data_IF_055894772593
#
_entry.id   IF_055894772593
#
_cell.length_a   1.000
_cell.length_b   1.000
_cell.length_c   1.000
_cell.angle_alpha   90.00
_cell.angle_beta   90.00
_cell.angle_gamma   90.00
#
_symmetry.space_group_name_H-M   'P 1'
#
loop_
_entity.id
_entity.type
_entity.pdbx_description
1 polymer ?
#
# COMPACT_ATOMS: atom_id res chain seq x y z
N UNK A 1 0.48 6.98 -11.41
CA UNK A 1 1.65 6.55 -10.63
C UNK A 1 1.45 5.22 -10.24
N UNK A 2 2.38 4.30 -10.27
CA UNK A 2 2.04 3.04 -9.79
C UNK A 2 1.82 2.52 -8.38
N UNK A 3 2.04 3.90 -7.39
CA UNK A 3 1.96 3.80 -6.06
C UNK A 3 0.86 4.28 -5.43
N UNK A 4 0.10 5.50 -6.59
CA UNK A 4 -1.41 5.80 -6.28
C UNK A 4 -2.81 4.36 -6.37
N UNK A 5 -2.12 3.41 -7.25
CA UNK A 5 -2.97 2.25 -7.62
C UNK A 5 -2.87 1.63 -6.46
N UNK A 6 -1.69 0.79 -6.06
CA UNK A 6 -1.20 0.39 -4.45
C UNK A 6 -1.98 1.09 -3.51
N UNK A 7 -1.97 2.21 -3.44
CA UNK A 7 -3.13 2.85 -2.42
C UNK A 7 -4.28 2.32 -2.45
N UNK A 8 -5.12 2.87 -3.84
CA UNK A 8 -6.02 2.41 -4.37
C UNK A 8 -6.74 0.86 -3.63
N UNK A 9 -5.75 0.06 -4.25
CA UNK A 9 -5.93 -1.51 -3.92
C UNK A 9 -6.11 -1.61 -2.47
N UNK A 10 -4.94 -1.27 -1.48
CA UNK A 10 -4.93 -0.75 -0.15
C UNK A 10 -6.58 -0.44 0.81
N UNK A 11 -7.08 0.23 0.07
CA UNK A 11 -8.28 0.77 0.85
C UNK A 11 -9.66 0.21 0.41
N UNK A 12 -9.42 -0.57 -1.09
CA UNK A 12 -10.40 -1.06 -1.41
C UNK A 12 -10.92 -2.17 -1.53
N UNK A 13 -9.12 -3.02 -0.87
CA UNK A 13 -9.34 -4.60 -1.36
C UNK A 13 -9.01 -4.92 0.58
N UNK A 14 -9.72 -6.17 1.10
CA UNK A 14 -9.06 -7.19 1.93
C UNK A 14 -7.39 -7.85 1.99
N UNK A 15 -7.13 -7.84 0.45
CA UNK A 15 -5.66 -8.47 -0.29
C UNK A 15 -4.87 -7.79 1.27
N UNK A 16 -3.96 -8.90 1.03
CA UNK A 16 -2.34 -8.48 1.79
C UNK A 16 -1.70 -7.34 1.15
N UNK A 17 -1.28 -6.65 1.94
CA UNK A 17 -0.21 -5.92 1.14
C UNK A 17 1.16 -6.27 0.37
N UNK A 18 1.40 -7.98 0.34
CA UNK A 18 2.16 -8.89 -0.03
C UNK A 18 1.27 -9.12 -1.81
N UNK A 19 0.37 -9.41 -1.58
CA UNK A 19 -0.50 -10.08 -2.83
C UNK A 19 -0.57 -8.75 -3.70
N UNK A 20 -0.82 -7.04 -2.99
CA UNK A 20 -1.20 -6.26 -3.66
C UNK A 20 0.27 -5.50 -4.43
N UNK A 21 1.02 -5.74 -3.96
CA UNK A 21 2.69 -5.43 -4.29
C UNK A 21 3.02 -6.38 -5.71
N UNK A 22 2.15 -7.75 -5.39
CA UNK A 22 2.45 -8.98 -6.62
C UNK A 22 2.17 -8.54 -7.14
N UNK A 23 0.63 -8.22 -7.64
CA UNK A 23 -0.12 -8.19 -8.79
C UNK A 23 0.25 -6.79 -9.64
N UNK A 24 0.98 -6.04 -9.06
CA UNK A 24 1.58 -4.79 -9.30
C UNK A 24 3.38 -5.07 -10.06
N UNK A 25 3.84 -6.17 -9.60
CA UNK A 25 5.16 -6.37 -10.02
C UNK A 25 6.39 -5.74 -9.16
N UNK A 26 6.06 -5.45 -7.89
CA UNK A 26 6.81 -5.52 -6.76
C UNK A 26 7.22 -6.15 -6.35
N UNK A 27 8.56 -6.80 -6.58
CA UNK A 27 9.35 -7.81 -5.85
C UNK A 27 9.81 -7.16 -4.41
N UNK A 28 10.88 -5.66 -4.23
CA UNK A 28 11.16 -5.46 -3.51
C UNK A 28 10.08 -4.57 -2.44
N UNK A 29 9.61 -5.54 -1.57
CA UNK A 29 8.58 -4.25 -0.16
C UNK A 29 9.89 -3.42 0.37
N UNK A 30 11.05 -3.91 0.69
CA UNK A 30 11.49 -3.00 1.67
C UNK A 30 11.95 -1.17 0.40
N UNK A 31 11.80 -1.35 -0.55
CA UNK A 31 11.92 -0.14 -1.45
C UNK A 31 10.60 0.09 -1.49
N UNK A 32 9.68 -0.26 -1.69
CA UNK A 32 8.11 0.26 -1.53
C UNK A 32 8.12 1.17 -0.31
N UNK A 33 8.09 0.20 0.53
CA UNK A 33 7.88 1.30 1.99
C UNK A 33 8.74 2.45 2.58
N UNK A 34 10.24 2.64 1.68
CA UNK A 34 10.43 3.70 1.70
C UNK A 34 10.01 4.66 1.11
N UNK A 35 9.93 4.06 -0.74
CA UNK A 35 9.15 5.41 -1.35
C UNK A 35 7.72 5.91 -0.89
N UNK A 36 7.19 4.85 -0.54
CA UNK A 36 5.76 4.73 0.38
C UNK A 36 5.50 5.87 1.50
N UNK A 37 6.61 5.77 2.76
CA UNK A 37 6.95 6.86 3.48
C UNK A 37 7.18 8.37 2.84
N UNK A 38 8.00 8.23 2.25
CA UNK A 38 8.13 9.17 1.67
C UNK A 38 7.33 10.23 1.11
N UNK A 39 6.53 9.22 0.18
CA UNK A 39 5.34 10.42 -0.29
C UNK A 39 4.31 10.39 0.71
N UNK A 40 4.21 9.43 1.59
CA UNK A 40 2.34 9.36 2.09
C UNK A 40 3.00 10.07 3.56
N UNK A 41 3.90 9.90 3.95
CA UNK A 41 4.82 10.20 5.83
C UNK A 41 3.50 9.16 6.49
N UNK A 42 3.30 8.22 6.40
CA UNK A 42 2.34 7.34 6.81
C UNK A 42 2.89 5.70 6.14
N UNK A 43 2.67 4.75 7.14
CA UNK A 43 2.35 3.12 6.79
C UNK A 43 1.18 2.66 5.84
N UNK A 44 1.23 1.98 5.17
CA UNK A 44 -0.01 1.00 4.83
C UNK A 44 -0.41 0.57 5.65
N UNK A 45 0.07 -0.09 6.70
CA UNK A 45 -0.83 -0.75 7.97
C UNK A 45 -1.69 0.42 8.90
N UNK A 46 -0.69 1.41 9.14
CA UNK A 46 -0.94 2.80 9.47
C UNK A 46 -3.04 3.31 8.58
N UNK A 47 -2.61 3.29 7.72
CA UNK A 47 -3.63 3.89 6.51
C UNK A 47 -4.92 2.83 6.83
N UNK A 48 -4.49 1.15 6.70
CA UNK A 48 -5.78 0.28 6.65
C UNK A 48 -6.01 0.09 8.05
N UNK A 49 -5.91 0.51 9.34
CA UNK A 49 -6.08 0.76 10.78
C UNK A 49 -6.90 2.24 10.44
N UNK A 50 -6.59 3.40 10.32
CA UNK A 50 -7.48 4.21 10.27
C UNK A 50 -8.46 4.64 8.96
N UNK A 51 -8.83 3.79 7.91
CA UNK A 51 -10.03 3.44 6.95
C UNK A 51 -11.09 3.36 8.04
N UNK A 52 -12.07 4.09 7.95
CA UNK A 52 -13.59 4.02 7.98
C UNK A 52 -14.06 2.52 8.12
N UNK A 53 -14.43 2.02 8.83
CA UNK A 53 -15.24 0.53 8.60
C UNK A 53 -16.37 1.23 8.31
N UNK A 54 -17.01 0.93 6.75
CA UNK A 54 -18.18 1.57 6.32
C UNK A 54 -18.91 -0.35 6.72
#
# INVERSE_FOLDING_TARGET
MRISHIYKDLINTNDTLCSILEAHGFTNTKLFYRIFKEKFKCTPKHIRKNLPKI
#
